data_IF_894049635722
#
_entry.id   IF_894049635722
#
_cell.length_a   1.000
_cell.length_b   1.000
_cell.length_c   1.000
_cell.angle_alpha   90.00
_cell.angle_beta   90.00
_cell.angle_gamma   90.00
#
_symmetry.space_group_name_H-M   'P 1'
#
loop_
_entity.id
_entity.type
_entity.pdbx_description
1 polymer ?
#
# COMPACT_ATOMS: atom_id res chain seq x y z
N UNK A 1 26.24 5.88 -14.40
CA UNK A 1 25.26 6.94 -15.04
C UNK A 1 25.04 8.16 -14.51
N UNK A 2 24.78 8.50 -13.24
CA UNK A 2 25.02 10.24 -12.60
C UNK A 2 26.31 10.45 -12.85
N UNK A 3 27.61 10.14 -12.55
CA UNK A 3 28.66 10.54 -12.75
C UNK A 3 28.99 10.80 -14.52
N UNK A 4 28.33 9.67 -15.53
CA UNK A 4 28.61 9.96 -16.67
C UNK A 4 27.91 11.75 -17.25
N UNK A 5 26.73 11.55 -16.80
CA UNK A 5 26.06 12.79 -17.28
C UNK A 5 26.39 14.20 -16.12
N UNK A 6 26.83 13.92 -15.22
CA UNK A 6 27.93 15.31 -14.62
C UNK A 6 29.41 15.22 -15.11
N UNK A 7 29.86 14.29 -16.41
CA UNK A 7 31.22 14.52 -16.64
C UNK A 7 30.37 14.85 -17.86
N UNK A 8 29.66 14.52 -18.90
CA UNK A 8 28.93 14.76 -20.15
C UNK A 8 28.49 16.21 -20.43
N UNK A 9 27.90 16.62 -19.01
CA UNK A 9 26.93 18.13 -18.53
C UNK A 9 25.75 18.16 -19.59
N UNK A 10 25.05 16.71 -19.61
CA UNK A 10 23.93 16.86 -20.25
C UNK A 10 23.59 15.20 -19.93
N UNK A 11 21.90 14.86 -20.14
CA UNK A 11 21.24 14.17 -19.62
C UNK A 11 21.20 13.23 -20.73
N UNK A 12 22.00 13.11 -22.25
CA UNK A 12 21.92 12.37 -23.26
C UNK A 12 22.80 10.94 -22.82
N UNK A 13 21.43 9.94 -22.40
CA UNK A 13 21.80 8.54 -22.18
C UNK A 13 21.65 7.14 -23.19
N UNK A 14 20.93 7.88 -24.25
CA UNK A 14 20.66 6.56 -25.26
C UNK A 14 21.97 5.59 -26.11
N UNK A 15 23.38 6.64 -26.54
CA UNK A 15 24.04 6.93 -26.94
C UNK A 15 25.23 5.64 -25.85
N UNK A 16 25.67 5.97 -24.89
CA UNK A 16 25.86 5.61 -23.69
C UNK A 16 25.10 3.63 -23.54
N UNK A 17 23.70 4.01 -23.41
CA UNK A 17 23.59 2.52 -23.64
C UNK A 17 24.26 1.48 -23.45
N UNK A 18 24.91 1.24 -24.56
CA UNK A 18 25.91 -0.25 -25.07
C UNK A 18 26.58 -0.11 -23.90
N UNK A 19 27.29 0.69 -23.81
CA UNK A 19 28.57 0.76 -22.80
C UNK A 19 28.63 0.24 -21.32
N UNK A 20 27.07 1.17 -20.85
CA UNK A 20 26.46 0.74 -19.71
C UNK A 20 26.47 -1.25 -19.73
N UNK A 21 25.40 -1.61 -20.35
CA UNK A 21 25.28 -2.94 -20.52
C UNK A 21 26.12 -3.68 -20.67
N UNK A 22 27.64 -3.39 -21.54
CA UNK A 22 28.56 -3.78 -21.75
C UNK A 22 28.99 -4.40 -20.26
N UNK A 23 29.72 -3.11 -19.67
CA UNK A 23 29.79 -3.31 -18.48
C UNK A 23 28.88 -3.76 -17.15
N UNK A 24 28.14 -3.90 -17.20
CA UNK A 24 27.23 -4.23 -16.46
C UNK A 24 27.02 -5.79 -16.40
N UNK A 25 27.29 -6.39 -17.77
CA UNK A 25 27.33 -7.97 -18.11
C UNK A 25 28.83 -8.41 -17.55
N UNK A 26 29.86 -7.90 -17.75
CA UNK A 26 31.04 -7.66 -17.77
C UNK A 26 31.67 -7.78 -16.55
N UNK A 27 30.49 -7.40 -15.45
CA UNK A 27 31.15 -7.03 -14.28
C UNK A 27 30.85 -8.08 -13.24
N UNK A 28 31.66 -8.76 -12.84
CA UNK A 28 30.82 -9.78 -11.35
C UNK A 28 30.39 -9.31 -10.24
N UNK A 29 29.14 -10.12 -10.28
CA UNK A 29 27.91 -9.44 -9.14
C UNK A 29 28.27 -10.11 -7.84
N UNK A 30 27.89 -9.38 -6.70
CA UNK A 30 28.25 -9.81 -5.19
C UNK A 30 27.26 -11.11 -5.23
N UNK A 31 25.97 -11.34 -5.40
CA UNK A 31 24.91 -11.73 -5.46
C UNK A 31 25.01 -13.62 -5.86
N UNK A 32 25.32 -13.43 -7.35
CA UNK A 32 25.69 -14.74 -8.32
C UNK A 32 27.26 -15.07 -8.43
N UNK A 33 27.85 -14.45 -7.67
CA UNK A 33 29.38 -14.61 -7.73
C UNK A 33 30.12 -14.55 -8.94
N UNK A 34 29.35 -14.47 -9.81
CA UNK A 34 30.23 -14.64 -11.34
C UNK A 34 29.36 -13.09 -12.12
N UNK A 35 29.96 -13.20 -13.75
CA UNK A 35 29.56 -12.13 -14.61
C UNK A 35 27.96 -12.26 -14.96
N UNK A 36 27.15 -11.69 -15.16
CA UNK A 36 25.81 -11.92 -15.90
C UNK A 36 26.24 -12.66 -17.45
N UNK A 37 27.02 -12.64 -17.78
CA UNK A 37 27.42 -12.99 -18.99
C UNK A 37 27.53 -14.54 -19.39
N UNK A 38 28.18 -14.61 -18.36
CA UNK A 38 28.83 -15.83 -18.24
C UNK A 38 27.56 -16.92 -17.83
N UNK A 39 26.45 -16.51 -17.51
CA UNK A 39 25.41 -17.35 -16.33
C UNK A 39 24.81 -18.39 -18.04
N UNK A 40 25.16 -19.53 -17.74
CA UNK A 40 24.59 -20.76 -18.25
C UNK A 40 23.16 -21.42 -18.18
N UNK A 41 22.53 -22.02 -18.98
CA UNK A 41 21.23 -22.51 -18.40
C UNK A 41 21.35 -23.73 -17.22
N UNK A 42 21.94 -24.60 -17.14
CA UNK A 42 23.02 -25.31 -16.56
C UNK A 42 23.01 -25.06 -15.36
N UNK A 43 23.93 -23.84 -14.82
CA UNK A 43 24.42 -22.62 -13.95
C UNK A 43 23.14 -22.02 -13.14
N UNK A 44 22.16 -21.43 -13.55
CA UNK A 44 20.92 -21.06 -13.79
C UNK A 44 20.13 -21.24 -12.49
N UNK A 45 19.71 -22.50 -12.54
CA UNK A 45 19.33 -23.57 -11.38
C UNK A 45 19.76 -23.21 -10.40
N UNK A 46 20.93 -23.80 -10.38
CA UNK A 46 21.63 -23.83 -8.74
C UNK A 46 21.92 -22.53 -8.31
N UNK A 47 21.98 -21.16 -9.02
CA UNK A 47 21.92 -20.17 -8.81
C UNK A 47 20.39 -19.81 -8.48
N UNK A 48 19.53 -19.69 -8.50
CA UNK A 48 18.30 -19.41 -7.62
C UNK A 48 18.30 -20.12 -7.07
N UNK A 49 18.50 -21.48 -6.57
CA UNK A 49 18.35 -21.97 -5.64
C UNK A 49 19.37 -21.15 -4.66
N UNK A 50 20.62 -21.04 -4.74
CA UNK A 50 21.26 -20.32 -3.82
C UNK A 50 21.03 -19.11 -3.17
N UNK A 51 20.48 -18.53 -4.30
CA UNK A 51 20.04 -16.93 -4.28
C UNK A 51 18.82 -16.58 -3.36
N UNK A 52 17.41 -17.53 -3.44
CA UNK A 52 16.37 -17.66 -2.75
C UNK A 52 16.21 -18.36 -2.16
N UNK A 53 17.32 -20.00 -1.14
CA UNK A 53 17.24 -20.67 -0.58
C UNK A 53 17.21 -20.30 0.79
N UNK A 54 17.26 -18.85 1.11
CA UNK A 54 16.72 -18.36 2.28
C UNK A 54 15.09 -18.39 2.77
N UNK A 55 15.02 -18.69 3.66
CA UNK A 55 13.58 -19.22 4.42
C UNK A 55 12.99 -17.89 4.92
N UNK A 56 11.98 -17.27 4.05
CA UNK A 56 11.39 -16.31 4.02
C UNK A 56 10.67 -16.22 5.30
N UNK A 57 10.54 -16.32 6.77
CA UNK A 57 10.03 -15.70 7.85
C UNK A 57 9.34 -14.46 7.62
N UNK A 58 8.11 -14.62 7.86
CA UNK A 58 7.50 -13.60 8.30
C UNK A 58 7.35 -12.70 9.63
N UNK A 59 7.68 -11.65 9.20
CA UNK A 59 7.64 -10.95 10.27
C UNK A 59 6.26 -10.95 11.47
N UNK A 60 6.57 -11.02 13.11
CA UNK A 60 5.12 -11.03 13.64
C UNK A 60 4.23 -10.07 13.67
N UNK A 61 3.11 -10.37 13.40
CA UNK A 61 1.71 -9.25 12.85
C UNK A 61 1.54 -7.92 13.78
N UNK A 62 1.97 -7.25 13.77
CA UNK A 62 1.19 -6.10 14.78
C UNK A 62 -0.55 -5.90 15.02
N UNK A 63 -1.26 -6.47 13.95
CA UNK A 63 -2.80 -6.21 14.15
C UNK A 63 -3.29 -7.72 14.09
N UNK A 64 -4.35 -7.69 15.09
CA UNK A 64 -5.41 -8.71 15.21
C UNK A 64 -6.22 -9.31 15.01
N UNK A 65 -6.58 -10.18 14.21
CA UNK A 65 -8.05 -10.41 14.04
C UNK A 65 -9.17 -10.00 14.85
N UNK A 66 -9.93 -9.10 13.90
CA UNK A 66 -11.12 -8.18 15.02
C UNK A 66 -10.50 -6.76 15.22
N UNK A 67 -9.72 -6.22 14.81
CA UNK A 67 -8.66 -5.29 14.98
C UNK A 67 -9.23 -4.06 13.98
N UNK A 68 -10.00 -3.06 14.52
CA UNK A 68 -11.02 -2.05 13.59
C UNK A 68 -9.31 -0.97 13.43
N UNK A 69 -9.61 -0.86 11.90
CA UNK A 69 -8.41 -0.37 11.20
C UNK A 69 -8.84 0.57 9.75
N UNK A 70 -7.84 1.67 9.76
CA UNK A 70 -8.04 2.69 8.19
C UNK A 70 -7.41 2.42 7.68
N UNK A 71 -7.71 2.52 6.16
CA UNK A 71 -6.59 1.89 5.29
C UNK A 71 -5.80 3.47 4.85
N UNK A 72 -4.74 3.47 4.45
CA UNK A 72 -3.89 3.82 3.95
C UNK A 72 -4.16 5.00 2.70
N UNK A 73 -4.57 5.92 2.05
CA UNK A 73 -5.54 6.70 1.09
C UNK A 73 -4.25 6.96 -0.33
N UNK A 74 -4.59 6.45 -1.37
CA UNK A 74 -4.07 7.06 -2.58
C UNK A 74 -3.64 8.95 -2.99
N UNK A 75 -2.92 9.14 -2.67
CA UNK A 75 -2.90 10.77 -2.74
C UNK A 75 -2.60 11.21 -4.35
N UNK A 76 -3.25 11.67 -4.82
CA UNK A 76 -2.91 12.82 -5.99
C UNK A 76 -1.54 13.40 -5.84
N UNK A 77 -1.06 14.01 -6.95
CA UNK A 77 0.17 15.15 -6.77
C UNK A 77 0.15 16.46 -6.98
N UNK A 78 -1.28 16.72 -6.33
CA UNK A 78 -2.01 17.98 -5.61
C UNK A 78 -2.70 18.53 -4.81
N UNK A 79 -2.63 16.80 -4.04
CA UNK A 79 -3.63 16.49 -2.81
C UNK A 79 -2.81 17.60 -1.55
N UNK A 80 -3.24 18.50 -0.96
CA UNK A 80 -2.50 19.51 0.19
C UNK A 80 -2.15 18.25 1.27
N UNK A 81 -0.80 18.72 2.27
CA UNK A 81 0.00 18.11 2.89
C UNK A 81 -1.21 17.80 3.88
N UNK A 82 -1.87 18.76 4.76
CA UNK A 82 -2.38 18.88 5.12
C UNK A 82 -3.70 17.90 5.59
N UNK A 83 -4.31 16.84 4.62
CA UNK A 83 -5.51 16.45 4.17
C UNK A 83 -4.92 14.76 4.90
N UNK A 84 -5.81 14.42 5.56
CA UNK A 84 -5.50 13.03 6.17
C UNK A 84 -5.04 12.18 5.09
N UNK A 85 -3.97 11.03 5.48
CA UNK A 85 -3.35 9.77 4.77
C UNK A 85 -4.52 8.92 5.08
N UNK A 86 -4.99 8.76 5.36
CA UNK A 86 -6.35 7.61 6.29
C UNK A 86 -7.80 7.93 5.46
N UNK A 87 -8.06 6.57 5.08
CA UNK A 87 -9.57 6.63 4.53
C UNK A 87 -10.47 6.98 5.85
N UNK A 88 -11.86 7.66 5.69
CA UNK A 88 -13.01 7.62 6.50
C UNK A 88 -13.75 7.15 7.27
N UNK A 89 -13.46 5.93 6.21
CA UNK A 89 -14.06 4.06 6.67
C UNK A 89 -13.45 3.77 7.33
N UNK A 90 -14.11 2.89 7.98
CA UNK A 90 -13.31 1.56 9.13
C UNK A 90 -13.79 0.74 8.96
N UNK A 91 -12.44 -0.40 8.97
CA UNK A 91 -12.63 -1.66 8.43
C UNK A 91 -12.39 -2.64 9.68
N UNK A 92 -12.97 -4.15 9.55
CA UNK A 92 -12.94 -5.24 10.26
C UNK A 92 -11.52 -6.23 9.49
N UNK A 93 -10.42 -6.39 10.47
CA UNK A 93 -9.64 -7.03 10.01
C UNK A 93 -10.43 -8.70 10.32
N UNK A 94 -10.26 -9.37 9.06
CA UNK A 94 -11.06 -10.77 9.16
C UNK A 94 -9.88 -12.02 9.30
N UNK A 95 -9.12 -11.82 8.16
CA UNK A 95 -8.06 -12.57 8.16
C UNK A 95 -6.38 -12.23 8.28
N UNK A 96 -5.45 -12.50 8.87
CA UNK A 96 -3.93 -12.62 9.07
C UNK A 96 -3.77 -13.65 7.88
N UNK A 97 -3.07 -13.16 6.32
CA UNK A 97 -2.18 -14.30 5.70
C UNK A 97 -0.96 -14.25 6.12
N UNK A 98 -0.48 -15.11 6.68
CA UNK A 98 1.16 -15.44 6.98
C UNK A 98 1.72 -16.41 6.25
N UNK A 99 0.87 -17.09 4.98
CA UNK A 99 1.58 -17.99 3.94
C UNK A 99 2.45 -16.87 2.90
N UNK A 100 2.18 -15.21 3.06
CA UNK A 100 2.84 -14.61 2.44
C UNK A 100 3.83 -13.39 3.21
N UNK A 101 4.88 -13.34 2.63
CA UNK A 101 6.22 -12.34 3.39
C UNK A 101 6.32 -11.23 2.30
N UNK A 102 5.85 -9.82 2.39
CA UNK A 102 5.60 -9.35 4.00
C UNK A 102 4.10 -9.83 4.66
N UNK A 103 3.95 -10.17 5.53
CA UNK A 103 2.61 -10.56 5.68
C UNK A 103 1.08 -9.69 5.34
N UNK A 104 0.26 -10.10 5.19
CA UNK A 104 -1.00 -9.19 4.45
C UNK A 104 -2.24 -9.72 5.33
N UNK A 105 -3.29 -8.69 5.10
CA UNK A 105 -4.53 -8.51 6.05
C UNK A 105 -5.41 -8.57 5.02
N UNK A 106 -6.96 -9.01 5.11
CA UNK A 106 -7.99 -8.96 4.63
C UNK A 106 -8.73 -8.32 5.34
N UNK A 107 -9.60 -7.61 4.45
CA UNK A 107 -10.63 -6.63 5.55
C UNK A 107 -11.78 -6.90 4.75
N UNK A 108 -13.11 -6.74 6.37
CA UNK A 108 -14.21 -6.47 5.76
C UNK A 108 -15.02 -5.13 6.24
N UNK A 109 -15.49 -4.38 5.30
CA UNK A 109 -16.29 -2.87 5.77
C UNK A 109 -17.30 -3.17 6.69
N UNK A 110 -18.21 -2.02 7.05
CA UNK A 110 -19.25 -2.34 8.03
C UNK A 110 -20.48 -2.94 7.91
N UNK A 111 -20.50 -3.25 6.77
CA UNK A 111 -21.50 -4.16 6.18
C UNK A 111 -21.10 -5.63 6.01
N UNK A 112 -19.98 -6.14 6.32
CA UNK A 112 -19.41 -7.25 6.53
C UNK A 112 -19.29 -7.56 4.95
N UNK A 113 -19.08 -7.00 3.79
CA UNK A 113 -18.72 -7.07 2.58
C UNK A 113 -17.15 -6.90 2.57
N UNK A 114 -16.07 -8.12 1.99
CA UNK A 114 -15.05 -8.31 1.75
C UNK A 114 -14.23 -7.51 1.37
N UNK A 115 -13.31 -6.72 1.39
CA UNK A 115 -12.38 -5.85 0.09
C UNK A 115 -11.88 -6.81 -0.36
N UNK A 116 -11.83 -6.75 -1.61
CA UNK A 116 -11.66 -7.46 -2.59
C UNK A 116 -10.01 -7.82 -2.83
N UNK A 117 -9.25 -6.49 -2.37
CA UNK A 117 -7.80 -6.22 -1.75
C UNK A 117 -7.03 -6.68 -0.63
N UNK A 118 -5.87 -7.10 -0.58
CA UNK A 118 -5.13 -7.66 0.56
C UNK A 118 -4.07 -6.54 0.99
N UNK A 119 -4.00 -6.21 2.11
CA UNK A 119 -3.41 -4.62 2.49
C UNK A 119 -2.16 -4.91 3.48
N UNK A 120 -0.63 -4.20 3.55
CA UNK A 120 0.47 -4.36 4.37
C UNK A 120 -0.07 -3.68 5.14
N UNK A 121 0.77 -4.59 6.07
CA UNK A 121 0.98 -3.42 8.12
C UNK A 121 0.65 -2.13 7.86
N UNK A 122 1.88 -1.84 7.17
CA UNK A 122 2.27 0.18 6.49
C UNK A 122 1.43 0.63 6.32
N UNK A 123 0.07 -0.01 5.40
CA UNK A 123 -1.35 0.45 4.70
C UNK A 123 -2.56 0.52 5.80
N UNK A 124 -2.06 -0.32 6.94
CA UNK A 124 -3.49 0.44 7.73
C UNK A 124 -2.61 1.06 9.43
N UNK A 125 -4.27 1.79 9.63
CA UNK A 125 -3.70 2.65 11.07
C UNK A 125 -4.59 1.71 12.17
N UNK A 126 -4.77 1.75 12.91
CA UNK A 126 -5.64 1.59 13.85
C UNK A 126 -6.66 2.41 14.15
N UNK A 127 -7.71 2.36 13.97
CA UNK A 127 -9.07 2.87 14.31
C UNK A 127 -9.14 3.51 15.75
N UNK A 128 -8.78 4.76 16.53
CA UNK A 128 -8.81 5.16 17.90
C UNK A 128 -10.55 5.44 17.94
N UNK A 129 -11.44 6.26 17.47
CA UNK A 129 -12.86 6.62 17.40
C UNK A 129 -13.21 5.74 16.20
N UNK A 130 -13.89 4.17 16.52
CA UNK A 130 -14.30 4.14 15.11
C UNK A 130 -15.89 4.00 15.29
N UNK A 131 -16.20 4.33 16.31
CA UNK A 131 -17.88 5.31 16.30
C UNK A 131 -18.28 6.54 15.70
N UNK A 132 -17.30 7.26 15.24
CA UNK A 132 -17.08 8.64 14.67
C UNK A 132 -16.82 8.64 13.23
N UNK A 133 -17.98 9.18 12.52
CA UNK A 133 -18.03 9.42 11.49
C UNK A 133 -17.93 10.84 10.84
N UNK A 134 -16.88 11.09 10.02
CA UNK A 134 -17.32 12.72 9.29
C UNK A 134 -18.13 13.25 8.40
N UNK A 135 -18.64 14.43 9.16
CA UNK A 135 -20.02 14.51 7.74
C UNK A 135 -19.35 15.61 6.86
N UNK A 136 -19.67 15.69 5.41
CA UNK A 136 -19.50 16.37 4.11
C UNK A 136 -20.52 17.26 4.31
N UNK A 137 -21.44 17.19 4.45
CA UNK A 137 -23.03 18.05 4.61
C UNK A 137 -24.02 17.65 5.00
N UNK A 138 -25.31 18.70 5.41
CA UNK A 138 -26.66 18.39 5.68
C UNK A 138 -26.99 17.96 4.26
N UNK A 139 -27.87 17.37 4.33
CA UNK A 139 -28.64 17.65 2.67
C UNK A 139 -29.84 18.38 2.99
N UNK A 140 -30.83 17.43 3.86
CA UNK A 140 -31.97 18.02 4.73
C UNK A 140 -32.29 17.79 6.00
N UNK A 141 -33.26 18.85 6.83
CA UNK A 141 -33.83 18.69 7.81
C UNK A 141 -35.12 18.44 8.08
N UNK A 142 -35.65 17.68 9.03
CA UNK A 142 -37.17 17.63 9.49
C UNK A 142 -37.49 17.15 11.16
N UNK A 143 -37.77 18.34 11.56
CA UNK A 143 -38.05 18.11 12.73
C UNK A 143 -36.96 18.15 13.45
N UNK A 144 -36.50 16.98 14.65
CA UNK A 144 -35.02 16.95 15.41
C UNK A 144 -34.33 16.28 14.73
N UNK A 145 -34.57 15.31 13.20
CA UNK A 145 -33.92 14.76 12.64
C UNK A 145 -32.55 15.74 11.17
N UNK A 146 -31.97 15.18 10.79
CA UNK A 146 -31.05 15.62 9.48
C UNK A 146 -30.80 14.73 9.45
N UNK A 147 -31.17 14.97 8.01
CA UNK A 147 -30.45 13.49 6.50
C UNK A 147 -28.81 14.27 6.24
N UNK A 148 -27.69 13.56 6.28
CA UNK A 148 -27.07 13.70 6.63
C UNK A 148 -25.77 13.16 5.04
N UNK A 149 -25.03 13.58 4.13
CA UNK A 149 -23.93 13.14 3.74
C UNK A 149 -22.79 12.64 3.86
N UNK A 150 -21.99 11.34 4.52
CA UNK A 150 -21.20 11.60 5.33
C UNK A 150 -19.88 11.48 4.48
N UNK A 151 -18.61 11.84 4.72
CA UNK A 151 -17.66 12.12 4.20
C UNK A 151 -16.86 11.04 3.77
N UNK A 152 -16.77 10.75 2.55
CA UNK A 152 -15.88 9.23 1.38
C UNK A 152 -17.11 8.65 1.66
N UNK A 153 -17.82 8.48 1.78
CA UNK A 153 -19.05 7.21 1.27
C UNK A 153 -19.87 7.70 0.17
N UNK A 154 -20.58 6.91 -0.24
CA UNK A 154 -21.18 7.32 -1.57
C UNK A 154 -22.76 7.58 -0.92
N UNK A 155 -23.63 7.79 -2.38
CA UNK A 155 -25.42 8.32 -1.68
C UNK A 155 -25.90 7.20 -0.97
N UNK A 156 -25.41 5.53 -1.14
CA UNK A 156 -26.55 4.54 -0.46
C UNK A 156 -26.15 4.39 1.07
N UNK A 157 -25.28 5.59 1.88
CA UNK A 157 -25.08 5.75 2.95
C UNK A 157 -26.05 6.63 3.63
N UNK A 158 -26.02 7.62 3.11
CA UNK A 158 -26.47 8.89 3.78
C UNK A 158 -28.03 8.33 4.41
N UNK A 159 -27.89 9.21 5.72
CA UNK A 159 -28.82 8.53 6.67
C UNK A 159 -29.42 9.40 7.52
N UNK A 160 -30.88 9.60 8.41
CA UNK A 160 -31.34 10.31 9.03
C UNK A 160 -30.69 9.81 10.35
N UNK A 161 -30.08 11.21 11.06
CA UNK A 161 -29.60 11.58 12.49
C UNK A 161 -30.00 11.96 13.20
N UNK A 162 -30.36 12.02 14.15
CA UNK A 162 -30.85 12.81 15.44
C UNK A 162 -29.77 13.98 15.73
N UNK A 163 -30.54 15.29 16.18
CA UNK A 163 -29.46 16.20 15.67
C UNK A 163 -28.64 16.45 16.96
N UNK A 164 -29.00 16.05 18.20
CA UNK A 164 -27.99 15.49 18.87
C UNK A 164 -27.05 14.81 18.73
N UNK A 165 -26.66 14.01 18.08
CA UNK A 165 -25.69 13.09 17.72
C UNK A 165 -24.10 13.65 16.97
N UNK A 166 -24.84 15.22 16.70
CA UNK A 166 -24.25 16.04 15.56
C UNK A 166 -23.04 16.36 16.72
N UNK A 167 -21.82 16.32 16.82
CA UNK A 167 -21.24 17.04 17.96
C UNK A 167 -20.29 18.12 17.28
#
# INVERSE_FOLDING_TARGET
MWKMFTLNGNYKWIDELPHLVSDYNARKHRTIGMRPADVTPAIAEKLLDTVYSAIKIADPSKFKVGDLVRVSKYKTIFEKGYTSNWTTEVFTIVKIQRDTNPVTYLLEDYRGKSVAEAFYEHELHRATHPDVYLMEKVLRRKGDKVYVKWLGFDGSHNSWIHKNNVI
#
